data_IF_378867183017
#
_entry.id   IF_378867183017
#
_cell.length_a   1.000
_cell.length_b   1.000
_cell.length_c   1.000
_cell.angle_alpha   90.00
_cell.angle_beta   90.00
_cell.angle_gamma   90.00
#
_symmetry.space_group_name_H-M   'P 1'
#
loop_
_entity.id
_entity.type
_entity.pdbx_description
1 polymer ?
#
# COMPACT_ATOMS: atom_id res chain seq x y z
N UNK A 1 -32.47 98.17 -43.27
CA UNK A 1 -33.11 97.17 -42.91
C UNK A 1 -32.74 96.30 -41.65
N UNK A 2 -32.84 96.47 -40.54
CA UNK A 2 -34.04 95.48 -39.90
C UNK A 2 -32.91 94.62 -38.57
N UNK A 3 -32.69 95.27 -37.61
CA UNK A 3 -33.61 95.01 -36.46
C UNK A 3 -33.70 94.00 -35.80
N UNK A 4 -33.65 93.21 -34.06
CA UNK A 4 -34.30 92.62 -33.23
C UNK A 4 -33.59 91.16 -33.13
N UNK A 5 -33.68 90.83 -31.97
CA UNK A 5 -34.34 90.42 -30.40
C UNK A 5 -33.59 89.38 -29.77
N UNK A 6 -33.62 90.01 -28.15
CA UNK A 6 -33.03 88.68 -27.29
C UNK A 6 -32.79 87.72 -27.06
N UNK A 7 -32.49 87.43 -25.66
CA UNK A 7 -32.09 86.07 -24.46
C UNK A 7 -32.83 85.10 -24.92
N UNK A 8 -32.30 83.84 -23.99
CA UNK A 8 -32.80 83.11 -23.20
C UNK A 8 -31.95 81.97 -23.14
N UNK A 9 -31.32 81.43 -21.65
CA UNK A 9 -31.31 79.92 -21.47
C UNK A 9 -30.84 78.92 -21.88
N UNK A 10 -29.51 78.24 -21.14
CA UNK A 10 -30.35 77.50 -19.94
C UNK A 10 -28.48 77.03 -19.03
N UNK A 11 -28.83 77.32 -17.92
CA UNK A 11 -27.96 76.78 -17.21
C UNK A 11 -27.39 75.23 -17.21
N UNK A 12 -26.62 75.03 -17.55
CA UNK A 12 -26.68 73.38 -18.06
C UNK A 12 -25.94 72.73 -16.05
N UNK A 13 -26.62 72.28 -15.15
CA UNK A 13 -26.45 71.50 -14.59
C UNK A 13 -25.41 70.25 -14.61
N UNK A 14 -24.94 70.44 -13.79
CA UNK A 14 -23.67 69.07 -14.30
C UNK A 14 -24.52 67.78 -12.82
N UNK A 15 -25.23 66.79 -13.89
CA UNK A 15 -25.33 65.85 -13.00
C UNK A 15 -23.99 65.08 -13.34
N UNK A 16 -23.75 64.87 -11.61
CA UNK A 16 -22.69 64.12 -11.50
C UNK A 16 -23.38 62.45 -11.25
N UNK A 17 -23.09 61.26 -11.63
CA UNK A 17 -23.79 60.18 -11.46
C UNK A 17 -22.74 59.75 -10.51
N UNK A 18 -23.20 59.70 -9.52
CA UNK A 18 -22.76 59.35 -7.71
C UNK A 18 -23.02 57.65 -7.88
N UNK A 19 -23.04 57.01 -8.66
CA UNK A 19 -23.17 55.38 -8.33
C UNK A 19 -22.38 54.61 -9.19
N UNK A 20 -20.90 54.52 -8.92
CA UNK A 20 -20.39 54.06 -9.27
C UNK A 20 -18.87 53.52 -8.16
N UNK A 21 -19.21 53.56 -7.31
CA UNK A 21 -18.57 53.47 -5.49
C UNK A 21 -18.84 52.01 -4.93
N UNK A 22 -19.87 51.72 -5.47
CA UNK A 22 -20.39 50.39 -4.61
C UNK A 22 -20.60 48.97 -4.73
N UNK A 23 -20.32 48.87 -6.43
CA UNK A 23 -19.67 47.95 -7.15
C UNK A 23 -18.40 47.27 -6.98
N UNK A 24 -17.64 47.84 -6.78
CA UNK A 24 -16.21 48.19 -6.55
C UNK A 24 -15.76 46.95 -4.99
N UNK A 25 -16.21 47.69 -4.14
CA UNK A 25 -16.02 46.75 -2.85
C UNK A 25 -16.85 45.35 -2.24
N UNK A 26 -17.72 45.01 -3.00
CA UNK A 26 -18.74 44.15 -2.94
C UNK A 26 -17.85 42.85 -3.54
N UNK A 27 -17.34 42.93 -4.60
CA UNK A 27 -16.71 41.96 -5.04
C UNK A 27 -15.44 42.23 -5.04
N UNK A 28 -14.41 42.57 -3.59
CA UNK A 28 -13.50 42.39 -2.77
C UNK A 28 -13.39 41.46 -2.12
N UNK A 29 -14.52 40.72 -1.16
CA UNK A 29 -14.92 39.92 -0.46
C UNK A 29 -15.02 38.47 -0.85
N UNK A 30 -16.11 38.25 -1.81
CA UNK A 30 -16.17 37.04 -2.24
C UNK A 30 -14.97 36.63 -3.10
N UNK A 31 -14.23 37.27 -3.73
CA UNK A 31 -13.43 36.96 -4.19
C UNK A 31 -12.13 36.18 -3.20
N UNK A 32 -11.98 36.84 -2.47
CA UNK A 32 -10.82 36.46 -1.45
C UNK A 32 -11.21 34.94 -0.47
N UNK A 33 -12.71 34.81 -0.30
CA UNK A 33 -13.03 33.48 -0.24
C UNK A 33 -12.82 32.30 -0.78
N UNK A 34 -12.86 32.30 -2.27
CA UNK A 34 -12.78 31.52 -2.80
C UNK A 34 -11.29 31.00 -3.39
N UNK A 35 -10.48 32.15 -2.90
CA UNK A 35 -9.13 31.92 -3.74
C UNK A 35 -8.25 31.24 -2.19
N UNK A 36 -9.18 31.61 -0.83
CA UNK A 36 -8.45 30.58 0.32
C UNK A 36 -8.60 29.40 0.43
N UNK A 37 -10.26 28.64 -0.49
CA UNK A 37 -10.68 27.93 -0.56
C UNK A 37 -9.94 27.00 -1.78
N UNK A 38 -9.57 27.61 -2.91
CA UNK A 38 -8.68 27.10 -3.85
C UNK A 38 -7.43 26.22 -3.31
N UNK A 39 -6.59 27.35 -2.48
CA UNK A 39 -5.55 27.00 -1.64
C UNK A 39 -5.46 25.92 -1.30
N UNK A 40 -6.68 25.62 0.10
CA UNK A 40 -7.18 24.69 0.78
C UNK A 40 -7.01 23.44 0.09
N UNK A 41 -7.86 23.08 -0.62
CA UNK A 41 -8.72 22.17 -1.71
C UNK A 41 -8.27 21.24 -1.98
N UNK A 42 -6.68 21.30 -2.89
CA UNK A 42 -5.49 20.74 -3.92
C UNK A 42 -4.79 20.35 -2.63
N UNK A 43 -4.77 20.85 -0.97
CA UNK A 43 -3.53 20.31 -0.18
C UNK A 43 -4.13 19.06 0.47
N UNK A 44 -5.66 19.11 0.72
CA UNK A 44 -6.82 17.95 1.48
C UNK A 44 -7.02 16.97 0.48
N UNK A 45 -6.76 17.38 -1.15
CA UNK A 45 -7.15 15.84 -1.92
C UNK A 45 -5.98 15.41 -2.15
N UNK A 46 -4.64 16.41 -2.11
CA UNK A 46 -3.12 15.59 -2.00
C UNK A 46 -3.03 14.16 -0.62
N UNK A 47 -3.34 14.91 0.87
CA UNK A 47 -4.35 13.82 1.37
C UNK A 47 -4.68 13.02 1.50
N UNK A 48 -5.72 13.11 1.29
CA UNK A 48 -7.10 12.00 0.80
C UNK A 48 -6.51 10.85 -0.39
N UNK A 49 -5.36 11.24 -1.21
CA UNK A 49 -4.68 10.46 -2.09
C UNK A 49 -4.05 9.78 -1.69
N UNK A 50 -2.54 10.36 -1.08
CA UNK A 50 -2.22 9.93 0.61
C UNK A 50 -2.50 8.76 1.07
N UNK A 51 -3.85 8.58 1.72
CA UNK A 51 -4.45 7.82 2.17
C UNK A 51 -5.16 6.93 1.69
N UNK A 52 -5.07 6.74 0.53
CA UNK A 52 -5.49 5.91 -0.12
C UNK A 52 -5.07 5.03 -0.47
N UNK A 53 -3.91 5.16 -0.79
CA UNK A 53 -2.42 4.86 -1.67
C UNK A 53 -1.43 3.89 -0.83
N UNK A 54 -1.12 4.52 0.90
CA UNK A 54 -1.15 3.74 2.35
C UNK A 54 -2.22 2.54 2.73
N UNK A 55 -3.25 3.04 2.50
CA UNK A 55 -4.59 1.56 2.80
C UNK A 55 -4.19 0.51 1.83
N UNK A 56 -3.86 0.83 0.41
CA UNK A 56 -3.85 -0.05 -0.95
C UNK A 56 -2.57 -1.22 -0.22
N UNK A 57 -1.57 -0.28 0.31
CA UNK A 57 0.20 -0.69 0.80
C UNK A 57 -0.26 -1.47 1.94
N UNK A 58 -0.79 -1.07 2.66
CA UNK A 58 -1.30 -2.17 4.58
C UNK A 58 -1.87 -3.50 3.67
N UNK A 59 -3.14 -3.29 2.76
CA UNK A 59 -3.67 -4.01 2.30
C UNK A 59 -3.52 -5.15 1.65
N UNK A 60 -2.50 -4.61 0.86
CA UNK A 60 -1.11 -5.81 0.12
C UNK A 60 -0.29 -6.73 1.40
N UNK A 61 0.34 -6.14 2.31
CA UNK A 61 1.41 -6.18 3.00
C UNK A 61 0.39 -7.53 3.97
N UNK A 62 -0.92 -7.06 4.79
CA UNK A 62 -1.63 -8.20 5.53
C UNK A 62 -1.96 -9.21 5.00
N UNK A 63 -2.14 -8.83 3.25
CA UNK A 63 -2.25 -10.26 2.25
C UNK A 63 -1.33 -11.46 2.75
N UNK A 64 -0.29 -10.18 2.48
CA UNK A 64 1.15 -11.40 2.00
C UNK A 64 1.85 -11.78 2.96
N UNK A 65 1.67 -11.48 4.41
CA UNK A 65 1.89 -12.07 5.34
C UNK A 65 1.05 -12.92 6.30
N UNK A 66 -0.29 -12.89 5.61
CA UNK A 66 -1.02 -14.22 5.84
C UNK A 66 -1.27 -15.10 4.85
N UNK A 67 -0.86 -14.71 4.07
CA UNK A 67 -0.56 -15.71 3.06
C UNK A 67 1.04 -16.97 3.19
N UNK A 68 1.79 -15.71 3.88
CA UNK A 68 3.05 -16.34 4.10
C UNK A 68 2.59 -17.37 5.61
N UNK A 69 1.95 -17.46 6.58
CA UNK A 69 1.61 -17.82 7.40
C UNK A 69 1.31 -19.16 7.25
N UNK A 70 -0.20 -19.27 6.13
CA UNK A 70 -0.69 -20.20 5.83
C UNK A 70 0.21 -21.11 5.17
N UNK A 71 0.78 -20.64 4.26
CA UNK A 71 2.15 -21.34 3.74
C UNK A 71 2.70 -22.22 4.84
N UNK A 72 3.18 -21.08 5.91
CA UNK A 72 4.04 -22.13 7.04
C UNK A 72 3.24 -23.19 7.93
N UNK A 73 1.90 -23.07 8.12
CA UNK A 73 1.16 -23.66 8.62
C UNK A 73 1.18 -25.41 7.81
N UNK A 74 0.96 -24.33 6.73
CA UNK A 74 0.58 -25.45 5.90
C UNK A 74 1.36 -26.85 5.19
N UNK A 75 3.12 -26.10 5.55
CA UNK A 75 4.37 -26.72 5.11
C UNK A 75 4.87 -27.39 6.91
N UNK A 76 4.23 -26.94 8.02
CA UNK A 76 4.69 -27.66 9.26
C UNK A 76 3.87 -29.21 9.05
N UNK A 77 2.62 -28.97 8.72
CA UNK A 77 1.55 -30.44 8.95
C UNK A 77 1.82 -31.20 7.51
N UNK A 78 1.42 -32.27 7.69
CA UNK A 78 1.44 -33.48 7.35
C UNK A 78 0.65 -33.74 5.99
N UNK A 79 0.51 -34.18 5.03
CA UNK A 79 -0.80 -34.49 3.96
C UNK A 79 -2.12 -34.64 4.81
N UNK A 80 -1.30 -35.81 5.71
CA UNK A 80 -3.03 -36.69 6.56
C UNK A 80 -2.50 -37.13 7.77
N UNK A 81 -2.81 -37.56 8.56
CA UNK A 81 -2.36 -38.72 9.89
C UNK A 81 -2.60 -39.83 9.72
N UNK A 82 -3.25 -40.38 8.28
CA UNK A 82 -3.29 -42.16 7.89
C UNK A 82 -2.90 -42.14 7.08
N UNK A 83 -2.04 -41.66 6.44
CA UNK A 83 -1.28 -42.23 4.74
C UNK A 83 -0.11 -41.87 5.25
N UNK A 84 0.60 -41.92 6.34
CA UNK A 84 1.95 -42.11 6.22
C UNK A 84 2.74 -40.93 6.72
N UNK A 85 1.99 -39.62 7.31
CA UNK A 85 2.59 -38.26 7.82
C UNK A 85 3.82 -37.70 6.82
N UNK A 86 3.45 -37.67 5.42
CA UNK A 86 4.39 -37.61 4.57
C UNK A 86 4.25 -35.70 4.30
N UNK A 87 5.41 -35.17 4.80
CA UNK A 87 5.45 -33.88 4.42
C UNK A 87 4.70 -33.39 2.88
N UNK A 88 3.85 -32.21 2.93
CA UNK A 88 3.56 -31.28 1.64
C UNK A 88 4.84 -30.79 0.68
N UNK A 89 4.59 -31.27 -0.46
CA UNK A 89 5.12 -30.78 -1.62
C UNK A 89 4.79 -29.30 -2.02
N UNK A 90 6.32 -28.51 -1.90
CA UNK A 90 6.64 -27.20 -1.88
C UNK A 90 5.78 -26.33 -3.05
N UNK A 91 4.86 -27.50 -4.48
CA UNK A 91 4.09 -26.87 -4.83
C UNK A 91 2.42 -26.68 -4.37
N UNK A 92 2.15 -27.69 -3.34
CA UNK A 92 0.75 -27.65 -2.87
C UNK A 92 1.14 -26.52 -1.89
N UNK A 93 2.33 -26.06 -0.88
CA UNK A 93 2.29 -24.95 -0.39
C UNK A 93 1.98 -23.87 -1.26
N UNK A 94 2.59 -23.76 -1.85
CA UNK A 94 2.86 -22.61 -3.15
C UNK A 94 1.42 -21.98 -3.60
N UNK A 95 0.40 -23.14 -3.90
CA UNK A 95 -0.86 -23.09 -4.67
C UNK A 95 -1.91 -22.75 -3.62
N UNK A 96 -1.14 -22.57 -2.29
CA UNK A 96 -1.93 -22.49 -0.75
C UNK A 96 -1.71 -20.48 -0.78
N UNK A 97 -0.45 -20.27 -0.67
CA UNK A 97 -0.05 -18.98 -1.05
C UNK A 97 -1.17 -18.23 -2.65
N UNK A 98 -0.53 -19.06 -2.91
CA UNK A 98 -1.37 -18.44 -4.58
C UNK A 98 -3.00 -17.85 -3.82
N UNK A 99 -3.80 -19.11 -3.68
CA UNK A 99 -5.08 -18.81 -3.45
C UNK A 99 -5.41 -17.68 -2.79
N UNK A 100 -4.44 -17.31 -1.84
CA UNK A 100 -4.69 -16.08 -1.20
C UNK A 100 -4.34 -14.88 -1.89
N UNK A 101 -3.21 -14.98 -2.39
CA UNK A 101 -3.07 -13.45 -3.07
C UNK A 101 -3.85 -13.39 -4.57
N UNK A 102 -4.38 -14.29 -4.55
CA UNK A 102 -5.39 -14.07 -6.27
C UNK A 102 -6.67 -13.51 -5.68
N UNK A 103 -7.16 -13.85 -4.08
CA UNK A 103 -8.54 -13.56 -3.71
C UNK A 103 -7.90 -12.44 -3.53
N UNK A 104 -6.87 -11.65 -3.14
CA UNK A 104 -6.56 -10.19 -2.94
C UNK A 104 -5.93 -9.23 -3.80
N UNK A 105 -6.37 -9.92 -5.51
CA UNK A 105 -5.90 -9.61 -6.89
C UNK A 105 -4.62 -9.36 -7.10
N UNK A 106 -3.49 -9.90 -6.47
CA UNK A 106 -2.21 -9.27 -6.38
C UNK A 106 -1.58 -10.25 -7.82
N UNK A 107 -0.83 -9.59 -8.74
CA UNK A 107 -0.03 -10.64 -9.51
C UNK A 107 0.62 -11.33 -8.51
N UNK A 108 0.67 -12.54 -9.29
CA UNK A 108 1.36 -13.80 -9.19
C UNK A 108 2.96 -13.88 -9.65
N UNK A 109 2.94 -13.27 -10.91
CA UNK A 109 4.43 -12.68 -11.51
C UNK A 109 5.66 -11.62 -10.78
N UNK A 110 5.01 -11.25 -9.40
CA UNK A 110 5.80 -10.42 -8.89
C UNK A 110 6.21 -11.01 -7.67
N UNK A 111 5.51 -12.19 -7.35
CA UNK A 111 6.18 -12.43 -6.50
C UNK A 111 7.61 -13.38 -6.79
N UNK A 112 8.68 -12.96 -5.72
CA UNK A 112 10.08 -13.26 -5.93
C UNK A 112 10.50 -13.87 -4.74
N UNK A 113 11.54 -14.88 -4.91
CA UNK A 113 11.95 -15.56 -3.53
C UNK A 113 12.67 -14.25 -2.97
N UNK A 114 12.72 -14.46 -1.33
CA UNK A 114 13.25 -13.47 -0.35
C UNK A 114 14.18 -14.87 0.74
N UNK A 115 15.27 -15.07 -0.22
CA UNK A 115 15.68 -16.58 1.06
C UNK A 115 16.50 -15.80 2.08
N UNK A 116 16.46 -16.40 3.50
CA UNK A 116 16.99 -15.46 4.63
C UNK A 116 18.57 -15.28 4.70
N UNK A 117 19.06 -14.18 4.74
CA UNK A 117 19.94 -13.62 5.05
C UNK A 117 21.77 -14.29 5.39
N UNK A 118 21.16 -15.22 6.37
CA UNK A 118 21.84 -16.22 6.72
C UNK A 118 20.90 -17.40 6.63
N UNK A 119 21.63 -18.78 6.48
CA UNK A 119 21.01 -20.31 6.71
C UNK A 119 20.83 -20.69 8.07
N UNK A 120 19.42 -21.03 7.93
CA UNK A 120 18.44 -21.26 9.26
C UNK A 120 19.13 -22.69 9.78
N UNK A 121 19.37 -22.61 11.05
CA UNK A 121 20.29 -23.73 11.91
C UNK A 121 19.13 -25.21 12.03
N UNK A 122 19.96 -26.01 11.51
CA UNK A 122 19.22 -27.21 11.50
C UNK A 122 18.55 -27.48 12.74
N UNK A 123 17.35 -28.68 12.64
CA UNK A 123 16.55 -28.98 14.08
C UNK A 123 17.44 -30.66 14.64
N UNK A 124 18.17 -29.91 15.78
CA UNK A 124 18.49 -31.54 16.42
C UNK A 124 17.72 -32.68 16.16
N UNK A 125 18.73 -34.19 16.22
CA UNK A 125 17.74 -35.37 16.04
C UNK A 125 16.95 -35.79 16.96
N UNK A 126 15.45 -36.08 16.61
CA UNK A 126 15.26 -36.91 16.22
C UNK A 126 14.23 -36.60 14.58
N UNK A 127 14.23 -34.87 14.82
CA UNK A 127 13.21 -34.23 13.48
C UNK A 127 14.28 -34.89 12.32
N UNK A 128 12.98 -33.92 11.24
CA UNK A 128 13.66 -34.06 9.97
C UNK A 128 14.69 -33.33 9.79
N UNK A 129 16.23 -33.49 8.88
CA UNK A 129 17.19 -33.08 8.56
C UNK A 129 16.00 -31.29 7.77
N UNK A 130 17.37 -30.32 7.85
CA UNK A 130 16.75 -29.28 6.80
C UNK A 130 16.73 -29.10 6.04
N UNK A 131 15.65 -28.60 5.13
CA UNK A 131 15.33 -28.86 3.55
C UNK A 131 14.91 -27.73 3.25
N UNK A 132 15.74 -26.84 2.87
CA UNK A 132 15.12 -25.51 1.97
C UNK A 132 14.07 -25.63 0.09
N UNK A 133 13.81 -24.82 0.04
CA UNK A 133 13.57 -24.50 -1.60
C UNK A 133 14.23 -24.26 -2.19
N UNK A 134 14.88 -24.88 -3.48
CA UNK A 134 15.97 -24.13 -4.46
C UNK A 134 15.94 -23.25 -4.54
N UNK A 135 17.27 -22.74 -5.21
CA UNK A 135 16.91 -21.24 -6.12
C UNK A 135 15.91 -21.13 -7.20
N UNK A 136 15.52 -19.87 -7.35
CA UNK A 136 14.81 -20.13 -8.73
C UNK A 136 13.19 -20.65 -8.34
N UNK A 137 12.39 -20.65 -7.61
CA UNK A 137 11.26 -20.67 -7.07
C UNK A 137 11.02 -19.28 -6.39
N UNK A 138 9.30 -18.92 -7.00
CA UNK A 138 8.99 -17.69 -6.15
C UNK A 138 8.83 -17.50 -4.87
N UNK A 139 8.73 -18.53 -3.80
CA UNK A 139 8.48 -18.55 -2.75
C UNK A 139 9.77 -19.78 -1.96
N UNK A 140 10.34 -18.81 -0.61
CA UNK A 140 11.20 -19.77 -0.07
C UNK A 140 10.65 -20.58 0.87
N UNK A 141 10.99 -22.07 1.42
CA UNK A 141 9.73 -22.68 2.06
C UNK A 141 11.69 -23.26 2.83
N UNK A 142 11.70 -23.42 4.02
CA UNK A 142 12.62 -23.99 5.07
C UNK A 142 12.23 -24.67 5.97
N UNK A 143 11.87 -26.31 5.82
CA UNK A 143 11.73 -27.25 6.94
C UNK A 143 12.20 -27.60 7.95
N UNK A 144 12.57 -27.91 9.33
CA UNK A 144 13.98 -28.51 10.15
C UNK A 144 14.85 -27.64 10.78
N UNK A 145 13.87 -26.04 10.58
CA UNK A 145 14.32 -24.95 11.49
C UNK A 145 14.39 -24.96 12.20
N UNK A 146 15.59 -24.98 13.70
CA UNK A 146 15.38 -24.66 15.20
C UNK A 146 14.79 -23.06 15.44
N UNK A 147 13.72 -23.21 15.76
CA UNK A 147 13.40 -22.11 16.84
C UNK A 147 14.12 -21.49 17.94
N UNK A 148 14.27 -20.26 18.11
CA UNK A 148 14.28 -19.57 19.49
C UNK A 148 13.44 -19.90 20.26
N UNK A 149 13.32 -20.98 21.21
CA UNK A 149 12.44 -21.24 22.22
C UNK A 149 13.07 -20.61 23.36
N UNK A 150 12.39 -19.94 24.22
CA UNK A 150 12.40 -19.60 26.14
C UNK A 150 12.57 -21.10 26.79
N UNK A 151 12.21 -22.16 26.32
CA UNK A 151 12.56 -23.26 27.29
C UNK A 151 13.26 -24.03 26.79
N UNK A 152 13.94 -24.84 27.87
CA UNK A 152 15.51 -25.93 27.50
C UNK A 152 15.27 -27.07 26.35
N UNK A 153 14.41 -27.10 25.46
CA UNK A 153 13.64 -27.78 24.93
C UNK A 153 14.39 -27.03 23.11
N UNK A 154 14.99 -28.01 22.62
CA UNK A 154 14.98 -27.21 21.33
C UNK A 154 13.60 -27.24 20.59
N UNK A 155 13.46 -26.63 19.70
CA UNK A 155 11.33 -26.79 18.83
C UNK A 155 11.86 -26.42 17.44
N UNK A 156 11.30 -27.80 16.90
CA UNK A 156 11.88 -27.43 15.44
C UNK A 156 10.36 -27.05 14.35
N UNK A 157 10.90 -26.10 13.52
CA UNK A 157 9.81 -25.63 12.67
C UNK A 157 9.93 -25.82 11.33
N UNK A 158 8.81 -24.41 10.54
CA UNK A 158 8.92 -24.44 9.11
C UNK A 158 9.27 -23.13 8.88
N UNK A 159 9.69 -22.09 8.36
CA UNK A 159 9.91 -20.49 7.85
C UNK A 159 8.90 -21.08 6.64
N UNK A 160 8.46 -20.06 6.11
CA UNK A 160 8.21 -19.72 5.05
C UNK A 160 8.29 -17.87 4.48
N UNK A 161 9.41 -17.08 3.11
CA UNK A 161 9.65 -16.09 3.00
C UNK A 161 9.17 -15.95 1.61
N UNK A 162 8.96 -14.88 1.27
CA UNK A 162 9.16 -14.30 -0.04
C UNK A 162 8.62 -12.48 -0.40
N UNK A 163 8.40 -11.96 -1.33
CA UNK A 163 8.91 -10.61 -1.49
C UNK A 163 8.41 -10.08 -2.59
N UNK A 164 7.27 -8.74 -2.87
CA UNK A 164 6.44 -8.20 -3.31
C UNK A 164 6.71 -7.10 -3.42
N UNK A 165 6.78 -6.59 -5.18
CA UNK A 165 6.94 -5.16 -5.17
C UNK A 165 5.98 -4.15 -5.27
N UNK A 166 5.63 -3.23 -4.54
CA UNK A 166 4.74 -2.36 -4.98
C UNK A 166 5.42 -0.56 -4.92
N UNK A 167 4.27 -0.52 -6.11
CA UNK A 167 4.53 0.97 -6.64
C UNK A 167 3.68 2.03 -6.16
N UNK A 168 4.36 3.22 -5.71
CA UNK A 168 3.00 4.39 -5.25
C UNK A 168 3.06 5.04 -6.05
N UNK A 169 1.92 5.65 -6.53
CA UNK A 169 1.48 6.19 -7.39
C UNK A 169 0.87 7.69 -6.99
N UNK A 170 1.78 8.67 -6.60
CA UNK A 170 1.21 9.82 -5.94
C UNK A 170 2.23 11.09 -6.86
N UNK A 171 0.85 11.28 -7.90
CA UNK A 171 1.34 12.42 -8.76
C UNK A 171 1.98 13.87 -8.23
N UNK A 172 2.86 14.44 -8.86
CA UNK A 172 3.14 15.48 -8.27
C UNK A 172 4.44 15.61 -6.84
N UNK A 173 4.89 14.36 -6.57
CA UNK A 173 5.78 14.20 -5.56
C UNK A 173 6.52 13.78 -6.20
N UNK A 174 8.13 14.02 -5.21
CA UNK A 174 9.17 13.32 -5.65
C UNK A 174 9.30 11.51 -5.17
N UNK A 175 7.70 11.22 -4.21
CA UNK A 175 8.15 9.46 -4.44
C UNK A 175 6.88 9.11 -6.11
N UNK A 176 7.32 9.42 -6.18
CA UNK A 176 5.77 9.17 -8.02
C UNK A 176 6.79 8.32 -8.55
N UNK A 177 6.17 7.11 -8.73
CA UNK A 177 6.69 5.49 -9.12
C UNK A 177 7.49 4.90 -8.47
N UNK A 178 8.22 4.95 -7.35
CA UNK A 178 8.79 4.75 -6.25
C UNK A 178 8.17 3.09 -6.24
N UNK A 179 9.12 2.01 -6.37
CA UNK A 179 8.82 0.83 -6.35
C UNK A 179 9.64 0.20 -4.96
N UNK A 180 8.70 0.14 -3.62
CA UNK A 180 9.17 -0.48 -2.01
C UNK A 180 8.76 -1.86 -2.64
N UNK A 181 9.48 -2.86 -2.12
CA UNK A 181 9.83 -4.33 -2.13
C UNK A 181 9.04 -4.52 -0.40
N UNK A 182 7.76 -5.25 -0.39
CA UNK A 182 7.57 -5.91 0.46
C UNK A 182 7.73 -6.91 0.88
N UNK A 183 8.08 -7.30 2.35
CA UNK A 183 8.61 -8.84 2.38
C UNK A 183 7.86 -9.19 3.58
N UNK A 184 6.96 -10.91 3.21
CA UNK A 184 6.42 -11.59 4.22
C UNK A 184 7.44 -12.56 4.61
N UNK A 185 7.19 -12.63 5.68
CA UNK A 185 7.70 -13.82 6.57
C UNK A 185 6.79 -14.51 7.89
N UNK A 186 6.87 -15.48 7.52
CA UNK A 186 6.37 -16.26 8.95
C UNK A 186 7.01 -17.68 9.58
N UNK A 187 7.22 -18.21 10.44
CA UNK A 187 7.32 -19.17 11.01
C UNK A 187 6.42 -20.00 12.28
N UNK A 188 6.26 -21.02 11.65
CA UNK A 188 5.59 -21.52 12.96
C UNK A 188 6.13 -23.29 13.52
N UNK A 189 6.03 -23.50 14.24
CA UNK A 189 6.03 -25.16 15.20
C UNK A 189 5.74 -26.23 14.02
N UNK A 190 6.41 -26.93 13.92
CA UNK A 190 6.32 -28.35 13.25
C UNK A 190 5.15 -29.35 14.31
N UNK A 191 4.04 -29.87 14.05
CA UNK A 191 3.56 -30.77 14.52
C UNK A 191 3.32 -31.77 14.18
N UNK A 192 3.80 -33.02 14.48
CA UNK A 192 4.20 -34.17 14.28
C UNK A 192 2.92 -35.35 14.74
#
# INVERSE_FOLDING_TARGET
MRWWYWEWGKRLGKFRPATLRIVRRLGRAEGAEIAEAALVLPLVFMFLLGIVWFGRAFQIYATITQAAQQGAILAARPTCATCGNTPRTNTQVQDAVYAITDTASLNRALIAQDPPATLPVDCPPPAPPLTCSPSGVSITICRGVLLNSPSSLAQCGVIVSFKYPFQFYFPFTSVNFQTITLRAYAQTRMEN
#
